data_IF_864022959576
#
_entry.id   IF_864022959576
#
_cell.length_a   1.000
_cell.length_b   1.000
_cell.length_c   1.000
_cell.angle_alpha   90.00
_cell.angle_beta   90.00
_cell.angle_gamma   90.00
#
_symmetry.space_group_name_H-M   'P 1'
#
loop_
_entity.id
_entity.type
_entity.pdbx_description
1 polymer ?
#
# COMPACT_ATOMS: atom_id res chain seq x y z
N UNK A 1 -12.08 -19.93 -6.49
CA UNK A 1 -11.11 -19.15 -6.77
C UNK A 1 -10.02 -19.56 -6.35
N UNK A 2 -8.63 -19.71 -6.97
CA UNK A 2 -7.70 -19.85 -6.16
C UNK A 2 -6.28 -19.17 -7.55
N UNK A 3 -5.74 -18.17 -6.37
CA UNK A 3 -4.95 -17.79 -7.02
C UNK A 3 -3.40 -18.22 -7.81
N UNK A 4 -3.38 -19.52 -6.56
CA UNK A 4 -1.68 -19.98 -7.10
C UNK A 4 -0.80 -20.75 -6.27
N UNK A 5 -0.80 -19.60 -5.77
CA UNK A 5 0.07 -19.57 -4.64
C UNK A 5 -0.18 -18.98 -3.18
N UNK A 6 0.97 -18.22 -2.48
CA UNK A 6 0.47 -17.46 -1.01
C UNK A 6 0.22 -16.35 -1.53
N UNK A 7 -1.16 -15.98 -0.65
CA UNK A 7 -1.69 -14.83 -0.45
C UNK A 7 -1.93 -14.48 0.66
N UNK A 8 -1.49 -13.10 1.45
CA UNK A 8 -1.85 -12.49 2.87
C UNK A 8 -2.37 -11.80 2.51
N UNK A 9 -1.99 -10.32 2.02
CA UNK A 9 -2.29 -9.06 1.60
C UNK A 9 -3.71 -8.86 1.19
N UNK A 10 -4.68 -8.39 1.97
CA UNK A 10 -6.14 -8.18 1.42
C UNK A 10 -6.81 -6.83 1.41
N UNK A 11 -6.93 -6.02 0.88
CA UNK A 11 -7.77 -4.72 1.26
C UNK A 11 -8.93 -4.62 0.11
N UNK A 12 -10.22 -4.53 0.61
CA UNK A 12 -11.47 -4.20 0.04
C UNK A 12 -11.98 -2.15 -0.25
N UNK A 13 -12.02 -1.67 -1.59
CA UNK A 13 -12.72 -0.56 -1.29
C UNK A 13 -13.99 -0.94 -1.17
N UNK A 14 -14.73 -0.57 -0.25
CA UNK A 14 -16.31 -0.70 -0.01
C UNK A 14 -17.20 0.57 -0.63
N UNK A 15 -16.53 1.34 -1.71
CA UNK A 15 -17.04 3.18 -2.38
C UNK A 15 -17.30 2.15 -3.82
N UNK A 16 -16.14 1.08 -4.17
CA UNK A 16 -16.14 0.83 -5.85
C UNK A 16 -17.01 -0.70 -5.62
N UNK A 17 -16.56 -1.54 -4.82
CA UNK A 17 -16.70 -2.82 -4.68
C UNK A 17 -15.74 -3.85 -5.19
N UNK A 18 -14.68 -3.14 -4.89
CA UNK A 18 -13.81 -4.00 -5.68
C UNK A 18 -12.74 -4.45 -4.07
N UNK A 19 -11.68 -5.55 -4.30
CA UNK A 19 -10.79 -6.23 -3.36
C UNK A 19 -9.99 -6.11 -4.23
N UNK A 20 -8.65 -6.26 -3.77
CA UNK A 20 -7.34 -6.35 -3.86
C UNK A 20 -6.56 -7.35 -2.95
N UNK A 21 -5.71 -8.01 -3.79
CA UNK A 21 -5.44 -8.92 -2.66
C UNK A 21 -3.81 -9.54 -3.49
N UNK A 22 -2.58 -9.38 -2.47
CA UNK A 22 -1.33 -9.93 -3.56
C UNK A 22 -0.67 -11.58 -2.90
N UNK A 23 -0.83 -11.56 -4.27
CA UNK A 23 0.01 -13.05 -3.78
C UNK A 23 1.67 -12.75 -4.26
N UNK A 24 2.59 -13.68 -3.09
CA UNK A 24 3.43 -12.83 -2.83
C UNK A 24 4.73 -12.77 -3.61
N UNK A 25 4.71 -14.03 -4.67
CA UNK A 25 5.83 -14.08 -5.24
C UNK A 25 5.57 -13.84 -7.06
N UNK A 26 4.06 -13.15 -6.89
CA UNK A 26 3.68 -13.38 -8.36
C UNK A 26 2.87 -11.76 -8.38
N UNK A 27 2.28 -11.43 -7.39
CA UNK A 27 1.81 -9.53 -8.11
C UNK A 27 0.32 -9.20 -7.23
N UNK A 28 -0.25 -8.18 -7.39
CA UNK A 28 -1.30 -7.83 -7.34
C UNK A 28 -2.18 -8.24 -7.82
N UNK A 29 -3.49 -8.11 -7.51
CA UNK A 29 -4.73 -8.99 -8.59
C UNK A 29 -6.05 -8.12 -7.43
N UNK A 30 -7.02 -7.85 -8.78
CA UNK A 30 -8.22 -6.77 -8.17
C UNK A 30 -9.23 -8.02 -8.80
N UNK A 31 -10.21 -7.94 -7.84
CA UNK A 31 -11.67 -8.21 -8.83
C UNK A 31 -12.89 -7.63 -7.95
N UNK A 32 -14.47 -8.23 -8.22
CA UNK A 32 -15.49 -7.67 -7.59
C UNK A 32 -15.52 -8.35 -6.12
N UNK A 33 -15.42 -7.47 -5.37
CA UNK A 33 -15.74 -7.87 -3.79
C UNK A 33 -17.22 -8.63 -3.49
N UNK A 34 -18.32 -8.49 -4.30
CA UNK A 34 -19.78 -8.85 -3.68
C UNK A 34 -19.45 -10.38 -4.37
N UNK A 35 -20.31 -11.35 -3.22
CA UNK A 35 -20.16 -12.42 -3.84
C UNK A 35 -21.07 -13.21 -4.74
N UNK A 36 -21.87 -11.92 -5.71
CA UNK A 36 -22.09 -12.55 -6.53
C UNK A 36 -21.29 -11.82 -7.95
N UNK A 37 -20.51 -11.40 -7.65
CA UNK A 37 -19.45 -10.84 -8.61
C UNK A 37 -18.93 -11.76 -9.58
N UNK A 38 -18.48 -12.07 -10.97
CA UNK A 38 -17.39 -13.42 -11.14
C UNK A 38 -16.16 -13.20 -10.32
N UNK A 39 -15.88 -14.23 -10.07
CA UNK A 39 -14.32 -15.01 -9.25
C UNK A 39 -13.34 -14.73 -10.43
N UNK A 40 -12.77 -13.43 -11.14
CA UNK A 40 -12.30 -13.77 -12.10
C UNK A 40 -11.08 -12.56 -11.90
N UNK A 41 -10.30 -12.68 -11.31
CA UNK A 41 -9.37 -11.84 -10.71
C UNK A 41 -8.45 -11.11 -12.03
N UNK A 42 -7.94 -9.75 -12.22
CA UNK A 42 -7.16 -9.10 -12.97
C UNK A 42 -6.41 -8.99 -12.64
N UNK A 43 -4.53 -9.35 -12.71
CA UNK A 43 -3.35 -8.56 -12.21
C UNK A 43 -3.49 -7.67 -13.01
N UNK A 44 -2.80 -6.15 -11.75
CA UNK A 44 -2.75 -5.10 -12.15
C UNK A 44 -1.36 -4.72 -11.53
N UNK A 45 -0.66 -5.31 -11.03
CA UNK A 45 0.98 -5.07 -10.47
C UNK A 45 1.75 -6.91 -10.86
N UNK A 46 3.03 -6.69 -11.03
CA UNK A 46 4.14 -7.86 -10.64
C UNK A 46 5.06 -7.78 -9.69
N UNK A 47 5.65 -8.57 -9.02
CA UNK A 47 6.64 -8.85 -8.03
C UNK A 47 8.01 -8.68 -9.37
N UNK A 48 7.80 -7.51 -9.67
CA UNK A 48 8.88 -7.64 -10.83
C UNK A 48 10.21 -7.11 -10.61
N UNK A 49 10.26 -7.12 -9.04
CA UNK A 49 11.68 -6.58 -8.46
C UNK A 49 12.13 -5.04 -8.83
N UNK A 50 11.19 -4.08 -9.45
CA UNK A 50 11.40 -2.81 -9.71
C UNK A 50 10.76 -2.17 -8.81
N UNK A 51 8.78 -2.41 -9.09
CA UNK A 51 8.08 -1.45 -8.09
C UNK A 51 7.81 -2.35 -6.86
N UNK A 52 7.94 -3.57 -7.28
CA UNK A 52 7.22 -4.76 -5.87
C UNK A 52 8.64 -5.93 -6.01
N UNK A 53 9.22 -6.09 -4.86
CA UNK A 53 10.15 -7.07 -4.93
C UNK A 53 9.58 -8.04 -3.77
N UNK A 54 9.46 -8.85 -4.23
CA UNK A 54 8.69 -10.26 -3.72
C UNK A 54 9.58 -10.62 -2.21
N UNK A 55 8.95 -10.44 -0.96
CA UNK A 55 7.09 -10.69 -1.10
C UNK A 55 6.71 -9.60 -0.96
N UNK A 56 5.18 -9.16 -1.35
CA UNK A 56 4.19 -8.57 -1.76
C UNK A 56 3.09 -8.80 -0.64
N UNK A 57 3.55 -7.96 0.09
CA UNK A 57 2.94 -8.73 2.10
C UNK A 57 1.27 -7.48 2.23
N UNK A 58 1.21 -7.18 3.09
CA UNK A 58 0.09 -6.24 3.01
C UNK A 58 -0.04 -4.98 2.08
N UNK A 59 -1.72 -4.84 2.30
CA UNK A 59 -2.30 -4.03 1.42
C UNK A 59 -2.72 -2.56 2.03
N UNK A 60 -2.91 -1.61 1.90
CA UNK A 60 -3.84 -0.31 2.40
C UNK A 60 -4.47 0.39 1.21
N UNK A 61 -5.59 1.60 1.50
CA UNK A 61 -5.85 2.11 0.65
C UNK A 61 -5.92 3.47 1.14
N UNK A 62 -5.35 4.38 0.69
CA UNK A 62 -5.65 6.14 -0.08
C UNK A 62 -7.15 6.50 -0.73
N UNK A 63 -8.28 6.64 0.23
CA UNK A 63 -9.32 6.35 -0.59
C UNK A 63 -9.37 8.06 -1.54
N UNK A 64 -10.00 8.73 -2.41
CA UNK A 64 -10.04 10.17 -2.77
C UNK A 64 -10.93 10.40 -3.43
N UNK A 65 -12.24 10.93 -2.99
CA UNK A 65 -13.79 10.80 -3.74
C UNK A 65 -14.33 9.85 -3.90
N UNK A 66 -14.89 9.34 -4.49
CA UNK A 66 -16.07 8.12 -5.18
C UNK A 66 -15.19 6.71 -5.64
N UNK A 67 -14.09 6.78 -6.56
CA UNK A 67 -13.55 6.12 -7.10
C UNK A 67 -12.10 6.06 -7.22
N UNK A 68 -11.88 7.60 -7.25
CA UNK A 68 -9.84 7.62 -6.80
C UNK A 68 -9.26 7.56 -5.24
N UNK A 69 -8.16 7.90 -5.29
CA UNK A 69 -6.75 7.58 -4.74
C UNK A 69 -5.90 6.57 -4.67
N UNK A 70 -5.26 6.12 -4.27
CA UNK A 70 -4.04 4.91 -3.59
C UNK A 70 -4.38 3.89 -3.31
N UNK A 71 -3.36 2.85 -4.05
CA UNK A 71 -3.50 1.10 -3.60
C UNK A 71 -1.73 1.19 -3.12
N UNK A 72 -1.64 1.34 -1.66
CA UNK A 72 -0.51 0.96 -1.15
C UNK A 72 0.01 -0.16 -1.06
N UNK A 73 1.24 -0.95 -1.25
CA UNK A 73 1.28 -2.29 -1.28
C UNK A 73 2.67 -2.14 -0.40
N UNK A 74 3.32 -3.31 0.47
CA UNK A 74 3.91 -3.51 1.39
C UNK A 74 5.32 -4.56 0.27
N UNK A 75 6.65 -3.92 -0.09
CA UNK A 75 7.58 -4.80 -0.86
C UNK A 75 8.37 -5.09 0.34
N UNK A 76 8.53 -5.88 1.18
CA UNK A 76 8.61 -7.16 2.20
C UNK A 76 10.42 -6.75 2.44
N UNK A 77 10.99 -7.18 0.90
CA UNK A 77 11.70 -7.64 0.71
C UNK A 77 13.39 -6.15 0.39
N UNK A 78 12.23 -5.18 0.34
CA UNK A 78 13.26 -4.22 -0.02
C UNK A 78 12.76 -3.01 0.89
N UNK A 79 11.87 -3.24 2.31
CA UNK A 79 11.50 -2.40 3.06
C UNK A 79 11.01 -1.25 2.14
N UNK A 80 10.28 -1.01 0.93
CA UNK A 80 9.24 -0.29 0.96
C UNK A 80 7.84 -0.72 0.61
N UNK A 81 7.17 0.42 0.15
CA UNK A 81 5.78 0.81 -0.23
C UNK A 81 5.51 0.63 -1.69
N UNK A 82 4.76 -0.09 -2.26
CA UNK A 82 4.59 0.74 -4.11
C UNK A 82 3.50 1.10 -4.50
N UNK A 83 2.96 2.49 -4.39
CA UNK A 83 1.83 3.31 -4.84
C UNK A 83 1.20 3.44 -5.99
N UNK A 84 0.02 2.80 -5.83
CA UNK A 84 -0.30 2.41 -7.21
C UNK A 84 -1.81 3.61 -7.14
N UNK A 85 -1.66 4.34 -9.03
CA UNK A 85 -3.71 4.74 -8.63
C UNK A 85 -4.93 3.53 -8.53
N UNK A 86 -5.83 3.74 -7.87
CA UNK A 86 -6.86 3.24 -7.99
C UNK A 86 -7.63 2.97 -9.37
N UNK A 87 -7.68 4.42 -10.07
CA UNK A 87 -8.80 4.18 -11.34
C UNK A 87 -7.83 3.68 -12.59
N UNK A 88 -6.55 3.44 -12.43
CA UNK A 88 -5.45 3.67 -13.53
C UNK A 88 -4.84 2.17 -13.44
N UNK A 89 -4.87 2.09 -11.98
CA UNK A 89 -3.62 0.98 -11.73
C UNK A 89 -2.39 1.69 -12.30
N UNK A 90 -1.58 2.69 -12.52
CA UNK A 90 -0.39 2.91 -13.15
C UNK A 90 0.06 3.24 -11.35
N UNK A 91 1.43 2.94 -11.68
CA UNK A 91 2.41 3.16 -10.78
C UNK A 91 2.61 4.55 -10.64
N UNK A 92 2.87 5.03 -9.35
CA UNK A 92 2.74 5.96 -8.49
C UNK A 92 4.49 6.78 -8.37
N UNK A 93 5.18 5.87 -7.35
CA UNK A 93 6.21 6.08 -6.36
C UNK A 93 6.84 4.67 -5.40
N UNK A 94 7.45 4.61 -5.04
CA UNK A 94 8.01 4.10 -4.03
C UNK A 94 8.10 4.65 -3.10
N UNK A 95 7.64 4.37 -1.90
CA UNK A 95 8.05 5.07 0.01
C UNK A 95 9.00 4.23 0.70
N UNK A 96 9.57 4.77 1.50
CA UNK A 96 10.08 4.18 2.54
C UNK A 96 9.79 5.17 3.82
N UNK A 97 9.46 4.26 4.97
CA UNK A 97 9.81 5.03 6.56
C UNK A 97 11.24 4.63 7.08
N UNK A 98 12.19 5.91 6.68
CA UNK A 98 13.28 5.81 6.67
C UNK A 98 13.77 6.05 8.25
N UNK A 99 15.38 5.81 8.88
CA UNK A 99 15.64 6.19 9.92
C UNK A 99 15.84 7.65 10.56
N UNK A 100 15.64 7.72 11.52
CA UNK A 100 15.22 9.44 12.19
C UNK A 100 15.39 9.54 13.41
N UNK A 101 13.99 10.12 13.83
CA UNK A 101 13.93 10.20 15.65
C UNK A 101 13.81 8.94 16.21
N UNK A 102 12.63 8.03 15.25
CA UNK A 102 12.36 6.56 15.83
C UNK A 102 13.32 5.77 14.25
N UNK A 103 13.56 4.50 14.72
CA UNK A 103 14.28 3.98 13.73
C UNK A 103 13.31 3.66 12.74
N UNK A 104 13.92 3.19 11.42
CA UNK A 104 12.79 2.94 10.22
C UNK A 104 12.34 1.85 10.42
N UNK A 105 11.53 1.70 9.60
CA UNK A 105 10.50 0.21 8.87
C UNK A 105 11.07 -0.80 8.05
N UNK A 106 11.20 -1.86 8.66
CA UNK A 106 11.72 -3.02 8.22
C UNK A 106 11.05 -4.56 7.78
N UNK A 107 10.78 -4.93 6.40
CA UNK A 107 10.30 -6.40 6.58
C UNK A 107 8.86 -5.96 6.67
N UNK A 108 8.46 -5.31 6.48
CA UNK A 108 6.62 -5.08 6.49
C UNK A 108 6.12 -6.10 6.59
N UNK A 109 5.16 -6.60 7.05
CA UNK A 109 4.14 -8.17 6.93
C UNK A 109 2.81 -6.86 7.02
N UNK A 110 2.10 -6.54 8.12
CA UNK A 110 0.57 -5.81 8.03
C UNK A 110 0.89 -4.57 7.75
N UNK A 111 0.25 -3.53 7.14
CA UNK A 111 0.31 -1.94 7.32
C UNK A 111 -1.31 -1.93 7.41
N UNK A 112 -1.47 -0.59 7.80
CA UNK A 112 -2.88 -0.06 7.50
C UNK A 112 -3.13 1.36 7.50
N UNK A 113 -3.91 2.20 6.54
CA UNK A 113 -4.04 3.64 6.16
C UNK A 113 -6.03 3.84 6.78
N UNK A 114 -5.55 5.44 7.50
CA UNK A 114 -7.11 5.70 7.91
C UNK A 114 -6.79 7.54 7.44
N UNK A 115 -7.32 7.53 6.71
CA UNK A 115 -7.38 8.99 6.00
C UNK A 115 -8.67 10.27 7.06
N UNK A 116 -9.11 9.10 8.35
CA UNK A 116 -9.88 10.24 8.98
C UNK A 116 -9.33 11.02 9.62
N UNK A 117 -9.84 12.30 9.69
CA UNK A 117 -9.41 13.47 11.06
C UNK A 117 -9.40 12.67 12.55
N UNK A 118 -8.24 12.10 13.21
CA UNK A 118 -7.83 11.69 14.14
C UNK A 118 -7.46 12.56 15.44
N UNK A 119 -7.95 13.89 15.25
CA UNK A 119 -7.33 14.94 15.84
C UNK A 119 -6.07 15.44 15.47
N UNK A 120 -5.75 16.58 16.76
CA UNK A 120 -4.56 17.51 16.35
C UNK A 120 -3.31 17.02 16.20
N UNK A 121 -2.90 15.47 16.23
CA UNK A 121 -1.82 15.41 15.96
C UNK A 121 -1.81 14.39 14.17
N UNK A 122 -2.79 14.12 14.04
CA UNK A 122 -3.36 13.46 12.91
C UNK A 122 -4.70 13.70 12.23
N UNK A 123 -4.30 15.24 11.75
CA UNK A 123 -5.88 15.76 11.10
C UNK A 123 -6.29 15.20 10.01
N UNK A 124 -5.05 14.91 9.30
CA UNK A 124 -5.27 14.48 7.64
C UNK A 124 -5.40 12.81 7.84
N UNK A 125 -4.91 11.98 9.29
CA UNK A 125 -5.27 10.17 9.40
C UNK A 125 -3.59 10.17 9.35
N UNK A 126 -3.44 8.68 9.74
CA UNK A 126 -2.16 8.32 9.56
C UNK A 126 -1.92 7.06 8.81
N UNK A 127 -0.68 6.81 8.63
CA UNK A 127 -0.44 5.51 8.79
C UNK A 127 0.45 5.07 9.80
N UNK A 128 0.00 3.55 9.74
CA UNK A 128 0.56 2.75 10.69
C UNK A 128 0.83 1.48 10.09
N UNK A 129 2.24 1.42 10.25
CA UNK A 129 3.33 -0.05 9.46
C UNK A 129 4.16 -0.99 10.49
N UNK A 130 3.38 -2.21 10.14
CA UNK A 130 4.51 -2.85 11.08
C UNK A 130 5.97 -3.02 11.00
N UNK A 131 6.83 -3.01 11.79
CA UNK A 131 8.88 -2.95 11.55
C UNK A 131 8.89 -4.84 12.34
N UNK A 132 9.38 -5.05 11.80
CA UNK A 132 9.85 -6.71 12.35
C UNK A 132 11.83 -6.88 12.87
N UNK A 133 12.13 -5.34 12.53
CA UNK A 133 13.43 -5.07 13.44
C UNK A 133 13.12 -3.98 14.22
N UNK A 134 12.79 -3.96 15.08
CA UNK A 134 13.13 -2.85 16.04
C UNK A 134 14.01 -1.92 17.35
N UNK A 135 15.01 -1.36 17.23
CA UNK A 135 16.14 -0.94 17.33
C UNK A 135 15.92 -1.12 18.74
N UNK A 136 14.74 -1.21 19.20
CA UNK A 136 14.60 -0.87 21.14
C UNK A 136 13.71 -1.97 21.68
N UNK A 137 13.71 -3.80 21.08
CA UNK A 137 13.24 -4.18 21.54
C UNK A 137 12.48 -5.83 20.58
N UNK A 138 11.25 -5.78 20.49
CA UNK A 138 10.66 -7.16 19.74
C UNK A 138 9.94 -6.07 18.44
N UNK A 139 9.64 -7.18 17.69
CA UNK A 139 8.43 -5.95 16.37
C UNK A 139 7.61 -5.24 17.09
N UNK A 140 7.29 -4.27 16.12
CA UNK A 140 6.52 -2.65 16.70
C UNK A 140 5.45 -2.57 15.69
N UNK A 141 5.22 -1.35 15.75
CA UNK A 141 4.27 -0.51 14.84
C UNK A 141 4.91 1.31 14.64
N UNK A 142 5.37 1.42 13.37
CA UNK A 142 5.36 3.08 13.90
C UNK A 142 4.23 3.75 12.75
N UNK A 143 4.11 4.83 13.55
CA UNK A 143 2.76 5.82 13.10
C UNK A 143 3.47 6.91 12.44
N UNK A 144 2.93 7.15 11.16
CA UNK A 144 3.28 8.23 9.66
C UNK A 144 2.00 9.32 9.50
N UNK A 145 2.13 10.53 10.10
CA UNK A 145 0.99 11.40 9.41
C UNK A 145 0.86 11.74 8.05
N UNK A 146 -0.46 11.32 7.80
CA UNK A 146 -0.80 10.87 6.65
C UNK A 146 -0.69 12.49 5.64
N UNK A 147 -0.51 13.70 6.23
CA UNK A 147 -0.12 14.86 5.47
C UNK A 147 1.25 14.53 4.46
N UNK A 148 2.41 13.85 4.96
CA UNK A 148 3.35 13.65 4.82
C UNK A 148 3.99 12.63 4.12
N UNK A 149 3.16 11.53 3.87
CA UNK A 149 2.75 10.97 2.97
C UNK A 149 1.96 11.30 1.56
N UNK A 150 0.62 12.08 1.97
CA UNK A 150 0.20 12.49 0.67
C UNK A 150 1.14 13.87 -0.21
N UNK A 151 2.11 14.62 0.83
CA UNK A 151 3.21 15.41 0.16
C UNK A 151 4.20 14.47 -0.81
N UNK A 152 4.23 13.09 -0.45
CA UNK A 152 5.52 12.86 -1.24
C UNK A 152 4.40 12.11 -2.37
N UNK A 153 3.68 11.15 -2.04
CA UNK A 153 2.50 11.31 -3.33
C UNK A 153 2.70 12.06 -4.54
N UNK A 154 2.09 13.35 -4.01
CA UNK A 154 2.13 14.09 -4.93
C UNK A 154 3.14 15.15 -5.60
N UNK A 155 4.48 15.49 -4.65
CA UNK A 155 5.35 15.52 -5.48
C UNK A 155 5.55 14.37 -6.49
N UNK A 156 5.86 13.08 -6.60
CA UNK A 156 5.82 12.43 -7.27
C UNK A 156 5.37 12.82 -8.67
N UNK A 157 4.00 12.77 -8.09
CA UNK A 157 2.81 12.53 -9.76
C UNK A 157 3.55 14.12 -10.43
N UNK A 158 3.86 15.20 -9.57
CA UNK A 158 3.95 16.29 -10.06
C UNK A 158 5.02 15.87 -11.33
N UNK A 159 6.38 15.14 -10.72
CA UNK A 159 7.36 15.14 -11.48
C UNK A 159 7.24 13.83 -12.84
N UNK A 160 6.60 12.65 -12.72
CA UNK A 160 6.31 12.51 -13.75
C UNK A 160 5.43 12.98 -15.12
N UNK A 161 4.78 14.41 -14.60
CA UNK A 161 3.67 14.68 -15.57
C UNK A 161 4.92 15.87 -16.56
N UNK A 162 5.88 16.36 -15.90
CA UNK A 162 6.91 17.09 -16.34
C UNK A 162 7.70 16.84 -17.32
N UNK A 163 8.11 15.19 -17.42
CA UNK A 163 9.59 14.23 -17.94
C UNK A 163 8.74 13.96 -19.40
N UNK A 164 7.00 14.43 -19.81
CA UNK A 164 6.98 13.94 -21.04
C UNK A 164 6.93 15.51 -22.07
#
# INVERSE_FOLDING_TARGET
MTLGTIAEGCVADDRTGQIYMNEENVGVWVMGAEPTDPAEPVQIAETDGIHIAADAEGAALIPVGETGGYLVVSSQSDNTYAVYELETYSFVTRLEIADGAIDAVTHTDGHDISTADLGPLFPAGVWVAQDDENDTGGQNFKFVDLRDVLAEIEAARSENLDGH
#
